data_IF_678485981383
#
_entry.id   IF_678485981383
#
_cell.length_a   1.000
_cell.length_b   1.000
_cell.length_c   1.000
_cell.angle_alpha   90.00
_cell.angle_beta   90.00
_cell.angle_gamma   90.00
#
_symmetry.space_group_name_H-M   'P 1'
#
loop_
_entity.id
_entity.type
_entity.pdbx_description
1 polymer ?
#
# COMPACT_ATOMS: atom_id res chain seq x y z
N UNK A 1 -7.64 -6.99 -17.76
CA UNK A 1 -8.04 -5.69 -17.71
C UNK A 1 -6.85 -5.26 -16.65
N UNK A 2 -5.41 -4.81 -16.86
CA UNK A 2 -4.26 -4.53 -16.18
C UNK A 2 -4.60 -3.75 -15.44
N UNK A 3 -4.12 -4.46 -14.28
CA UNK A 3 -4.00 -3.61 -13.04
C UNK A 3 -3.67 -2.16 -12.98
N UNK A 4 -4.04 -1.52 -12.99
CA UNK A 4 -3.22 -0.18 -13.56
C UNK A 4 -2.66 0.56 -12.18
N UNK A 5 -3.01 0.29 -10.75
CA UNK A 5 -2.68 -0.05 -9.75
C UNK A 5 -1.08 -0.88 -9.69
N UNK A 6 -0.98 -1.89 -10.17
CA UNK A 6 0.02 -2.42 -10.11
C UNK A 6 1.09 -1.88 -10.88
N UNK A 7 0.74 -1.36 -12.42
CA UNK A 7 2.02 -1.15 -12.81
C UNK A 7 2.19 0.46 -12.57
N UNK A 8 1.48 1.14 -11.89
CA UNK A 8 1.78 2.68 -10.87
C UNK A 8 2.39 2.49 -9.90
N UNK A 9 2.34 1.17 -8.84
CA UNK A 9 2.73 1.07 -7.94
C UNK A 9 3.46 0.31 -7.56
N UNK A 10 3.66 -1.04 -7.91
CA UNK A 10 4.59 -2.10 -8.07
C UNK A 10 6.05 -1.68 -8.30
N UNK A 11 6.26 -0.97 -9.39
CA UNK A 11 7.45 -0.59 -9.97
C UNK A 11 7.87 0.28 -9.07
N UNK A 12 7.53 1.14 -8.02
CA UNK A 12 8.39 2.52 -7.13
C UNK A 12 9.41 1.84 -7.11
N UNK A 13 10.42 3.29 -7.37
CA UNK A 13 11.80 3.02 -7.64
C UNK A 13 12.06 4.01 -6.38
N UNK A 14 11.19 4.72 -5.80
CA UNK A 14 11.82 5.40 -4.26
C UNK A 14 10.53 5.61 -3.46
N UNK A 15 10.60 5.04 -2.38
CA UNK A 15 9.63 5.10 -1.02
C UNK A 15 9.29 6.48 -1.61
N UNK A 16 7.76 6.78 -0.66
CA UNK A 16 7.20 8.22 -1.29
C UNK A 16 7.80 9.37 0.06
N UNK A 17 7.66 8.19 1.08
CA UNK A 17 7.57 9.01 2.76
C UNK A 17 9.28 9.44 3.16
N UNK A 18 10.14 8.54 2.51
CA UNK A 18 11.84 8.62 2.95
C UNK A 18 12.42 9.37 1.92
N UNK A 19 12.13 9.01 0.62
CA UNK A 19 12.83 8.99 -0.66
C UNK A 19 13.98 8.26 -1.22
N UNK A 20 14.16 6.88 0.21
CA UNK A 20 15.01 6.12 -0.08
C UNK A 20 14.51 5.31 -1.67
N UNK A 21 15.15 4.95 -2.42
CA UNK A 21 15.73 4.04 -3.73
C UNK A 21 15.00 2.79 -3.30
N UNK A 22 14.29 2.05 -4.30
CA UNK A 22 13.81 1.00 -3.37
C UNK A 22 14.07 -0.11 -4.62
N UNK A 23 14.81 -0.70 -5.00
CA UNK A 23 15.56 -2.09 -5.44
C UNK A 23 14.39 -2.84 -5.53
N UNK A 24 14.12 -3.73 -7.27
CA UNK A 24 13.13 -4.46 -7.33
C UNK A 24 13.15 -5.41 -6.57
N UNK A 25 14.23 -6.43 -5.97
CA UNK A 25 14.31 -6.99 -4.50
C UNK A 25 13.36 -6.70 -3.31
N UNK A 26 13.63 -5.26 -3.26
CA UNK A 26 13.21 -4.34 -2.11
C UNK A 26 11.96 -4.70 -1.65
N UNK A 27 11.29 -4.98 -0.48
CA UNK A 27 9.88 -5.27 -0.12
C UNK A 27 9.27 -3.69 0.07
N UNK A 28 7.70 -3.86 -0.64
CA UNK A 28 7.30 -2.42 -0.23
C UNK A 28 5.55 -2.37 0.21
N UNK A 29 5.29 -2.08 0.56
CA UNK A 29 3.77 -2.10 1.17
C UNK A 29 2.93 -0.65 0.68
N UNK A 30 1.90 -0.74 0.79
CA UNK A 30 0.93 0.47 0.70
C UNK A 30 0.66 0.89 1.94
N UNK A 31 0.97 2.36 2.10
CA UNK A 31 0.88 2.82 3.70
C UNK A 31 -0.83 2.98 3.43
N UNK A 32 -1.64 2.96 4.86
CA UNK A 32 -2.80 3.15 5.19
C UNK A 32 -3.04 4.33 5.10
N UNK A 33 -2.30 5.22 5.55
CA UNK A 33 -2.68 6.84 5.04
C UNK A 33 -2.97 7.28 3.98
N UNK A 34 -2.17 7.19 3.16
CA UNK A 34 -2.17 7.71 1.59
C UNK A 34 -2.49 7.22 0.65
N UNK A 35 -2.36 5.42 0.74
CA UNK A 35 -1.95 4.39 -0.40
C UNK A 35 -1.38 4.60 -1.04
N UNK A 36 0.13 5.14 -0.85
CA UNK A 36 1.43 5.23 -1.59
C UNK A 36 2.04 4.16 -1.12
N UNK A 37 2.80 3.50 -2.19
CA UNK A 37 4.03 2.69 -2.22
C UNK A 37 5.40 3.57 -0.91
N UNK A 38 5.62 2.59 0.26
CA UNK A 38 6.47 2.99 1.17
C UNK A 38 7.19 2.03 1.43
N UNK A 39 8.42 2.21 2.02
CA UNK A 39 9.51 0.66 2.59
C UNK A 39 9.02 0.74 3.68
N UNK A 40 9.13 -0.62 3.84
CA UNK A 40 8.80 -1.45 5.58
C UNK A 40 9.39 -0.92 6.51
N UNK A 41 10.57 0.25 6.42
CA UNK A 41 11.46 0.89 7.57
C UNK A 41 9.97 1.96 8.18
N UNK A 42 9.70 2.90 6.83
CA UNK A 42 8.46 3.58 7.30
C UNK A 42 7.16 3.49 7.54
N UNK A 43 7.01 1.73 6.70
CA UNK A 43 5.51 0.81 7.25
C UNK A 43 5.92 0.52 8.75
N UNK A 44 6.89 0.49 9.84
CA UNK A 44 7.12 0.43 11.04
C UNK A 44 7.15 2.02 11.83
N UNK A 45 7.23 2.67 10.88
CA UNK A 45 6.90 4.31 12.04
C UNK A 45 5.47 4.94 11.52
N UNK A 46 4.86 4.31 10.48
CA UNK A 46 3.25 4.08 10.51
C UNK A 46 2.53 3.81 11.95
N UNK A 47 3.16 2.22 11.89
CA UNK A 47 2.36 1.59 12.87
C UNK A 47 2.77 2.04 13.98
N UNK A 48 3.43 2.47 14.82
CA UNK A 48 3.83 2.84 16.28
C UNK A 48 3.00 4.38 16.25
N UNK A 49 1.85 4.75 15.04
CA UNK A 49 1.08 6.12 15.39
C UNK A 49 -0.15 5.51 16.36
N UNK A 50 -0.51 6.28 17.27
CA UNK A 50 -1.50 6.47 18.24
C UNK A 50 -2.89 6.16 17.51
N UNK A 51 -2.71 6.56 16.39
CA UNK A 51 -4.33 6.41 15.45
C UNK A 51 -4.26 5.45 14.69
N UNK A 52 -2.86 4.63 14.14
CA UNK A 52 -2.81 3.54 13.30
C UNK A 52 -4.00 2.66 13.43
N UNK A 53 -4.72 1.47 14.56
CA UNK A 53 -5.30 0.77 14.94
C UNK A 53 -6.53 1.56 14.19
N UNK A 54 -7.55 2.27 14.06
CA UNK A 54 -8.40 2.76 13.94
C UNK A 54 -8.34 3.53 12.33
N UNK A 55 -7.25 4.20 11.79
CA UNK A 55 -6.86 4.34 10.56
C UNK A 55 -7.07 3.05 9.15
N UNK A 56 -6.47 2.03 10.08
CA UNK A 56 -5.86 1.12 9.64
C UNK A 56 -7.16 0.07 8.58
N UNK A 57 -8.40 0.04 10.57
CA UNK A 57 -9.54 -0.19 10.20
C UNK A 57 -10.74 0.50 9.37
N UNK A 58 -10.26 1.52 9.54
CA UNK A 58 -10.95 2.29 8.09
C UNK A 58 -10.56 2.24 6.66
N UNK A 59 -9.02 2.37 6.49
CA UNK A 59 -8.52 1.68 5.20
C UNK A 59 -8.84 0.48 5.01
N UNK A 60 -9.12 -0.21 5.66
CA UNK A 60 -9.63 -1.82 5.02
C UNK A 60 -10.71 -1.72 4.69
N UNK A 61 -11.94 -1.00 5.67
CA UNK A 61 -13.11 -0.72 5.13
C UNK A 61 -13.83 -0.03 3.83
N UNK A 62 -12.53 1.14 3.84
CA UNK A 62 -13.23 2.07 2.57
C UNK A 62 -12.76 1.56 1.12
N UNK A 63 -11.43 0.67 1.37
CA UNK A 63 -10.75 0.11 0.27
C UNK A 63 -11.31 -0.41 -0.30
N UNK A 64 -11.98 -2.21 0.35
CA UNK A 64 -13.03 -2.84 0.62
C UNK A 64 -14.41 -2.16 -0.23
N UNK A 65 -14.97 -1.44 0.14
CA UNK A 65 -15.98 -0.52 -0.97
C UNK A 65 -15.45 0.05 -2.06
N UNK A 66 -14.70 0.79 -2.14
CA UNK A 66 -13.94 1.34 -3.65
C UNK A 66 -14.10 0.42 -4.53
N UNK A 67 -13.24 -0.73 -4.23
CA UNK A 67 -12.69 -1.17 -4.53
C UNK A 67 -13.58 -3.03 -5.52
N UNK A 68 -14.79 -3.28 -4.38
CA UNK A 68 -15.62 -3.78 -4.97
C UNK A 68 -16.59 -3.23 -6.17
N UNK A 69 -16.59 -1.88 -5.58
CA UNK A 69 -17.75 -1.34 -6.88
C UNK A 69 -16.72 -0.70 -8.21
N UNK A 70 -15.25 -0.67 -7.95
CA UNK A 70 -14.64 0.18 -9.16
C UNK A 70 -14.03 -1.49 -9.99
N UNK A 71 -14.01 -2.45 -9.42
CA UNK A 71 -12.75 -2.98 -10.48
C UNK A 71 -12.63 -4.97 -10.07
N UNK A 72 -14.49 -5.15 -9.24
CA UNK A 72 -14.57 -6.37 -8.98
C UNK A 72 -13.46 -7.66 -8.67
N UNK A 73 -12.47 -7.42 -8.49
CA UNK A 73 -11.25 -8.27 -7.40
C UNK A 73 -10.54 -7.52 -6.62
N UNK A 74 -11.00 -7.47 -5.22
CA UNK A 74 -10.64 -6.68 -4.32
C UNK A 74 -9.33 -7.09 -3.74
N UNK A 75 -8.76 -7.86 -3.79
CA UNK A 75 -7.99 -8.44 -3.70
C UNK A 75 -6.15 -8.12 -4.08
N UNK A 76 -6.03 -7.72 -4.94
CA UNK A 76 -4.86 -7.46 -5.28
C UNK A 76 -4.38 -6.16 -4.46
N UNK A 77 -5.19 -4.84 -5.15
CA UNK A 77 -4.70 -3.37 -4.43
C UNK A 77 -4.82 -3.37 -3.01
N UNK A 78 -6.14 -3.44 -2.32
CA UNK A 78 -6.43 -3.95 -0.81
C UNK A 78 -5.22 -5.15 -0.14
N UNK A 79 -5.11 -5.59 -0.33
CA UNK A 79 -4.17 -6.65 0.31
C UNK A 79 -2.96 -6.07 0.52
N UNK A 80 -2.13 -5.02 -0.59
CA UNK A 80 -1.26 -4.44 -0.21
C UNK A 80 -0.72 -3.96 0.80
N UNK A 81 -2.28 -2.90 1.65
CA UNK A 81 -1.61 -2.21 2.19
C UNK A 81 -1.38 -3.38 4.04
N UNK A 82 -1.56 -4.72 4.10
CA UNK A 82 -0.97 -5.38 5.22
C UNK A 82 -0.25 -6.67 4.89
N UNK A 83 0.32 -6.21 3.64
CA UNK A 83 1.14 -7.74 2.74
C UNK A 83 2.33 -6.59 2.41
N UNK A 84 3.54 -6.77 2.47
CA UNK A 84 4.03 -6.57 1.22
C UNK A 84 4.19 -7.55 -0.32
N UNK A 85 5.07 -6.69 -0.83
CA UNK A 85 5.19 -7.00 -2.12
C UNK A 85 6.33 -6.80 -3.03
N UNK A 86 6.75 -7.03 -4.43
CA UNK A 86 8.01 -6.70 -5.11
C UNK A 86 7.39 -6.13 -6.09
N UNK A 87 8.42 -5.52 -6.67
CA UNK A 87 8.75 -5.50 -8.33
C UNK A 87 8.88 -7.06 -8.43
#
# INVERSE_FOLDING_TARGET
MSDAWAEKLSCAIECRRCSRKLAPSDPRILSVIDHEAICMDCKTEEEKRDDYEETSKQTIGQCLIDTEMQWGDPQGYCYHHFYPFTC
#
